data_IF_426944664950
#
_entry.id   IF_426944664950
#
_cell.length_a   1.000
_cell.length_b   1.000
_cell.length_c   1.000
_cell.angle_alpha   90.00
_cell.angle_beta   90.00
_cell.angle_gamma   90.00
#
_symmetry.space_group_name_H-M   'P 1'
#
loop_
_entity.id
_entity.type
_entity.pdbx_description
1 polymer ?
#
# COMPACT_ATOMS: atom_id res chain seq x y z
N UNK A 1 12.12 -6.58 -32.29
CA UNK A 1 12.53 -5.25 -31.75
C UNK A 1 12.31 -4.73 -30.31
N UNK A 2 13.22 -5.09 -29.68
CA UNK A 2 13.02 -5.46 -28.13
C UNK A 2 13.46 -4.48 -27.43
N UNK A 3 12.56 -3.80 -27.11
CA UNK A 3 12.60 -2.11 -26.57
C UNK A 3 13.59 -2.38 -25.17
N UNK A 4 14.18 -1.90 -25.06
CA UNK A 4 15.24 -1.65 -23.78
C UNK A 4 14.36 -1.40 -22.41
N UNK A 5 14.26 -2.79 -21.26
CA UNK A 5 13.46 -2.33 -20.21
C UNK A 5 14.54 -1.55 -19.25
N UNK A 6 15.78 -1.13 -19.80
CA UNK A 6 16.37 -0.44 -18.89
C UNK A 6 15.41 1.09 -18.67
N UNK A 7 14.93 1.36 -19.69
CA UNK A 7 14.13 3.05 -19.42
C UNK A 7 12.94 2.87 -18.57
N UNK A 8 12.35 1.54 -19.09
CA UNK A 8 11.40 1.14 -18.20
C UNK A 8 11.46 1.24 -16.33
N UNK A 9 12.62 0.93 -16.73
CA UNK A 9 13.56 0.58 -14.93
C UNK A 9 13.41 1.98 -14.49
N UNK A 10 13.85 3.17 -14.84
CA UNK A 10 14.04 4.14 -14.49
C UNK A 10 12.56 4.76 -14.59
N UNK A 11 11.44 4.59 -15.47
CA UNK A 11 10.30 5.05 -15.64
C UNK A 11 9.84 4.42 -13.72
N UNK A 12 10.02 3.30 -13.58
CA UNK A 12 8.94 2.62 -12.39
C UNK A 12 9.98 2.99 -11.52
N UNK A 13 11.38 3.38 -11.21
CA UNK A 13 11.71 3.74 -10.13
C UNK A 13 11.61 5.45 -10.02
N UNK A 14 11.25 5.91 -11.03
CA UNK A 14 10.57 7.55 -10.82
C UNK A 14 8.95 7.22 -10.08
N UNK A 15 8.36 6.44 -10.87
CA UNK A 15 6.98 6.28 -9.86
C UNK A 15 6.84 5.89 -8.64
N UNK A 16 8.13 4.94 -8.32
CA UNK A 16 7.90 4.70 -6.68
C UNK A 16 8.04 5.82 -5.93
N UNK A 17 8.99 6.98 -6.36
CA UNK A 17 8.90 7.44 -5.49
C UNK A 17 7.63 8.21 -4.53
N UNK A 18 6.78 8.16 -5.76
CA UNK A 18 5.58 8.71 -5.49
C UNK A 18 4.43 7.21 -4.14
N UNK A 19 4.98 6.49 -4.92
CA UNK A 19 4.37 5.13 -3.84
C UNK A 19 4.79 5.37 -2.25
N UNK A 20 5.93 5.48 -2.12
CA UNK A 20 6.49 5.95 -0.70
C UNK A 20 6.20 6.75 -0.23
N UNK A 21 5.74 8.14 -0.85
CA UNK A 21 5.63 9.00 -0.37
C UNK A 21 4.20 9.11 -0.04
N UNK A 22 3.23 8.43 -0.74
CA UNK A 22 1.80 8.20 -0.60
C UNK A 22 1.49 7.20 0.87
N UNK A 23 2.50 5.86 0.75
CA UNK A 23 2.72 5.41 2.16
C UNK A 23 3.18 5.87 3.21
N UNK A 24 4.17 6.98 2.96
CA UNK A 24 4.14 7.57 4.31
C UNK A 24 3.48 8.77 4.84
N UNK A 25 2.54 9.28 3.60
CA UNK A 25 1.11 10.06 4.47
C UNK A 25 0.30 9.54 4.97
N UNK A 26 0.20 8.60 4.40
CA UNK A 26 -1.08 7.30 4.90
C UNK A 26 -0.92 7.21 6.35
N UNK A 27 0.32 6.17 6.17
CA UNK A 27 0.58 5.89 8.06
C UNK A 27 0.71 7.00 9.11
N UNK A 28 1.52 8.34 8.33
CA UNK A 28 1.41 9.50 9.03
C UNK A 28 0.15 10.22 10.11
N UNK A 29 -0.72 10.25 8.47
CA UNK A 29 -1.73 11.22 9.18
C UNK A 29 -3.05 9.77 10.16
N UNK A 30 -2.46 8.61 9.74
CA UNK A 30 -3.48 7.77 10.20
C UNK A 30 -2.83 7.71 11.94
N UNK A 31 -1.64 7.61 12.13
CA UNK A 31 -1.35 7.80 13.11
C UNK A 31 -1.40 9.17 13.75
N UNK A 32 -1.77 9.88 13.22
CA UNK A 32 -2.17 11.19 13.89
C UNK A 32 -3.69 10.79 14.23
N UNK A 33 -4.11 10.31 13.74
CA UNK A 33 -5.80 10.06 13.99
C UNK A 33 -5.71 9.45 15.16
N UNK A 34 -5.07 8.49 15.07
CA UNK A 34 -4.96 7.87 16.24
C UNK A 34 -4.69 7.97 17.58
N UNK A 35 -3.56 8.88 17.38
CA UNK A 35 -3.17 9.46 18.96
C UNK A 35 -3.80 10.98 19.28
N UNK A 36 -5.26 11.39 18.44
CA UNK A 36 -6.14 12.06 19.45
C UNK A 36 -7.48 11.28 19.81
N UNK A 37 -8.10 12.03 20.26
CA UNK A 37 -9.36 11.49 20.63
C UNK A 37 -10.66 11.50 19.58
N UNK A 38 -11.32 10.76 19.81
CA UNK A 38 -12.56 10.95 19.06
C UNK A 38 -13.22 12.19 19.00
N UNK A 39 -13.27 12.72 19.73
CA UNK A 39 -13.71 14.44 19.56
C UNK A 39 -13.14 15.34 18.87
N UNK A 40 -11.72 15.37 19.18
CA UNK A 40 -10.83 15.41 18.10
C UNK A 40 -10.77 15.62 16.86
N UNK A 41 -10.77 14.07 16.48
CA UNK A 41 -11.13 13.85 15.18
C UNK A 41 -12.43 14.10 14.72
N UNK A 42 -13.32 14.31 14.88
CA UNK A 42 -14.60 14.97 14.27
C UNK A 42 -14.34 16.54 14.12
N UNK A 43 -13.59 16.91 15.07
CA UNK A 43 -13.53 18.25 15.36
C UNK A 43 -12.78 18.66 13.80
N UNK A 44 -11.41 18.30 14.10
CA UNK A 44 -10.43 18.57 13.12
C UNK A 44 -10.54 18.00 11.72
N UNK A 45 -10.97 16.74 11.38
CA UNK A 45 -11.25 16.21 10.31
C UNK A 45 -12.38 15.62 9.63
N UNK A 46 -13.79 15.88 10.09
CA UNK A 46 -14.98 15.59 9.98
C UNK A 46 -15.27 13.81 9.81
N UNK A 47 -14.32 13.41 10.53
CA UNK A 47 -14.61 11.94 10.86
C UNK A 47 -15.60 11.63 11.90
N UNK A 48 -16.04 10.73 11.55
CA UNK A 48 -17.09 10.17 12.76
C UNK A 48 -16.69 9.00 12.99
N UNK A 49 -15.60 8.87 14.56
CA UNK A 49 -15.07 7.69 14.57
C UNK A 49 -15.48 7.61 16.36
N UNK A 50 -16.04 6.54 16.59
CA UNK A 50 -16.84 6.47 18.08
C UNK A 50 -15.64 5.91 19.05
N UNK A 51 -15.60 6.00 20.65
CA UNK A 51 -14.88 5.19 21.44
C UNK A 51 -14.67 3.69 21.21
N UNK A 52 -16.15 3.27 20.57
CA UNK A 52 -16.73 1.61 20.34
C UNK A 52 -15.86 1.41 19.36
N UNK A 53 -15.39 1.90 18.41
CA UNK A 53 -15.17 1.72 17.35
C UNK A 53 -14.05 1.04 17.53
N UNK A 54 -12.94 2.20 18.66
CA UNK A 54 -11.71 1.98 19.04
C UNK A 54 -11.81 0.88 19.93
N UNK A 55 -12.66 0.00 19.91
CA UNK A 55 -12.81 -1.35 20.63
C UNK A 55 -12.04 -2.38 19.79
N UNK A 56 -10.91 -2.71 19.62
CA UNK A 56 -10.11 -3.38 19.01
C UNK A 56 -10.28 -5.09 19.06
N UNK A 57 -11.02 -5.56 18.11
CA UNK A 57 -11.12 -7.11 17.89
C UNK A 57 -9.89 -7.59 17.23
N UNK A 58 -8.80 -7.54 17.85
CA UNK A 58 -7.49 -8.62 17.60
C UNK A 58 -7.71 -9.86 16.67
N UNK A 59 -8.43 -10.69 16.94
CA UNK A 59 -8.92 -11.82 16.65
C UNK A 59 -9.98 -12.27 16.35
N UNK A 60 -10.61 -12.61 15.22
CA UNK A 60 -11.67 -13.41 14.72
C UNK A 60 -11.19 -14.03 13.32
N UNK A 61 -11.65 -15.69 14.00
CA UNK A 61 -11.31 -16.38 13.13
C UNK A 61 -12.77 -16.46 12.18
N UNK A 62 -13.59 -15.73 11.89
CA UNK A 62 -14.37 -15.56 10.71
C UNK A 62 -14.24 -14.68 9.58
N UNK A 63 -12.96 -13.76 10.06
CA UNK A 63 -11.69 -13.18 9.48
C UNK A 63 -10.86 -13.65 8.25
N UNK A 64 -10.43 -14.92 8.88
CA UNK A 64 -9.54 -15.51 8.11
C UNK A 64 -9.80 -15.83 6.54
N UNK A 65 -10.56 -15.90 6.06
CA UNK A 65 -10.56 -15.96 4.45
C UNK A 65 -10.48 -14.57 3.95
N UNK A 66 -10.48 -13.75 4.57
CA UNK A 66 -10.69 -12.55 4.32
C UNK A 66 -9.30 -11.86 4.03
N UNK A 67 -8.73 -12.29 5.66
CA UNK A 67 -7.23 -12.25 4.82
C UNK A 67 -6.67 -12.91 4.35
N UNK A 68 -6.52 -14.39 4.05
CA UNK A 68 -6.31 -15.13 2.85
C UNK A 68 -6.19 -14.36 1.94
N UNK A 69 -7.41 -13.47 1.40
CA UNK A 69 -7.64 -13.41 0.32
C UNK A 69 -6.91 -11.88 -0.20
N UNK A 70 -7.10 -11.53 0.76
CA UNK A 70 -6.16 -9.92 0.87
C UNK A 70 -4.45 -10.44 0.61
N UNK A 71 -4.03 -11.43 1.08
CA UNK A 71 -2.88 -11.42 1.61
C UNK A 71 -2.00 -11.97 -0.16
N UNK A 72 -3.14 -12.86 -0.85
CA UNK A 72 -2.83 -13.22 -2.26
C UNK A 72 -3.24 -12.12 -2.88
N UNK A 73 -3.89 -11.29 -2.94
CA UNK A 73 -3.81 -10.02 -3.73
C UNK A 73 -2.47 -9.50 -3.38
N UNK A 74 -2.06 -9.24 -2.54
CA UNK A 74 -0.67 -8.33 -2.11
C UNK A 74 0.53 -9.40 -3.18
N UNK A 75 0.19 -10.89 -3.13
CA UNK A 75 1.46 -11.19 -3.49
C UNK A 75 1.07 -11.67 -5.52
N UNK A 76 0.21 -10.48 -5.92
CA UNK A 76 -0.20 -11.03 -7.70
C UNK A 76 0.68 -10.63 -8.13
N UNK A 77 1.85 -9.56 -8.21
CA UNK A 77 3.09 -9.29 -8.85
C UNK A 77 4.13 -10.36 -9.06
N UNK A 78 4.10 -11.31 -8.60
CA UNK A 78 4.68 -12.61 -8.39
C UNK A 78 4.73 -13.16 -9.79
N UNK A 79 3.86 -13.08 -10.51
CA UNK A 79 4.02 -13.87 -12.05
C UNK A 79 4.98 -12.99 -12.51
N UNK A 80 5.59 -11.85 -12.93
CA UNK A 80 6.62 -11.06 -13.46
C UNK A 80 7.93 -11.38 -13.07
N UNK A 81 7.97 -12.39 -11.76
CA UNK A 81 9.48 -12.65 -11.61
C UNK A 81 10.20 -13.64 -12.24
N UNK A 82 9.37 -14.32 -13.65
CA UNK A 82 10.35 -15.31 -14.43
C UNK A 82 10.80 -14.24 -15.42
N UNK A 83 9.99 -13.29 -16.07
CA UNK A 83 10.27 -12.00 -17.48
C UNK A 83 11.52 -11.54 -16.21
N UNK A 84 11.59 -10.96 -15.15
CA UNK A 84 12.56 -10.62 -14.14
C UNK A 84 13.77 -11.56 -14.53
N UNK A 85 13.67 -12.92 -14.36
CA UNK A 85 14.46 -13.78 -14.10
C UNK A 85 15.37 -14.54 -15.64
N UNK A 86 14.75 -14.20 -16.82
CA UNK A 86 14.87 -14.29 -17.99
C UNK A 86 16.16 -12.80 -18.58
N UNK A 87 15.91 -11.62 -18.14
CA UNK A 87 16.87 -10.73 -18.64
C UNK A 87 17.75 -10.26 -17.40
N UNK A 88 18.26 -11.70 -16.49
CA UNK A 88 18.98 -11.21 -15.31
C UNK A 88 19.98 -11.99 -16.09
N UNK A 89 21.68 -10.99 -15.43
CA UNK A 89 22.69 -11.76 -16.31
C UNK A 89 23.52 -12.55 -15.56
N UNK A 90 22.74 -13.02 -13.91
CA UNK A 90 23.19 -13.99 -13.14
C UNK A 90 22.10 -14.32 -12.49
N UNK A 91 20.92 -14.82 -12.98
CA UNK A 91 19.67 -15.66 -13.00
C UNK A 91 19.47 -16.53 -11.66
N UNK A 92 20.72 -17.54 -11.23
CA UNK A 92 20.51 -18.04 -9.93
C UNK A 92 20.48 -17.17 -8.68
N UNK A 93 21.18 -16.64 -8.52
CA UNK A 93 21.24 -15.28 -7.75
C UNK A 93 20.31 -14.20 -7.46
N UNK A 94 20.19 -13.50 -8.86
CA UNK A 94 19.35 -12.81 -8.70
C UNK A 94 17.62 -12.97 -8.45
N UNK A 95 17.57 -14.39 -8.57
CA UNK A 95 15.91 -14.90 -8.07
C UNK A 95 16.00 -14.93 -6.33
N UNK A 96 17.04 -15.47 -5.35
CA UNK A 96 16.71 -15.41 -4.09
C UNK A 96 16.77 -14.02 -3.50
N UNK A 97 17.70 -13.01 -4.19
CA UNK A 97 17.72 -11.76 -3.45
C UNK A 97 16.86 -11.50 -4.32
N UNK A 98 15.85 -11.16 -5.15
CA UNK A 98 15.09 -10.30 -5.49
C UNK A 98 13.62 -11.08 -4.99
N UNK A 99 13.11 -12.42 -4.77
CA UNK A 99 12.04 -12.96 -4.05
C UNK A 99 12.04 -12.56 -2.35
N UNK A 100 13.10 -12.12 -1.64
CA UNK A 100 13.36 -12.29 -0.44
C UNK A 100 13.02 -10.58 -0.49
N UNK A 101 13.75 -9.66 -0.89
CA UNK A 101 13.32 -8.31 -0.74
C UNK A 101 11.77 -7.74 -1.31
N UNK A 102 11.46 -8.80 -2.26
CA UNK A 102 10.17 -8.38 -2.71
C UNK A 102 9.34 -8.95 -1.44
N UNK A 103 9.47 -9.95 -1.26
CA UNK A 103 8.32 -10.43 0.31
C UNK A 103 8.50 -10.09 1.44
N UNK A 104 9.99 -9.39 1.91
CA UNK A 104 10.04 -8.81 3.06
C UNK A 104 9.53 -7.18 2.97
N UNK A 105 9.78 -6.51 1.78
CA UNK A 105 9.66 -5.11 2.23
C UNK A 105 7.95 -5.50 2.00
N UNK A 106 6.97 -6.05 1.03
CA UNK A 106 5.95 -6.10 0.93
C UNK A 106 5.11 -6.64 2.17
N UNK A 107 5.73 -7.44 3.01
CA UNK A 107 5.18 -7.96 4.53
C UNK A 107 5.15 -7.24 5.52
N UNK A 108 6.13 -6.10 5.51
CA UNK A 108 6.51 -5.21 6.47
C UNK A 108 5.65 -3.97 5.88
N UNK A 109 5.35 -3.69 4.83
CA UNK A 109 4.64 -2.13 4.35
C UNK A 109 3.33 -2.81 4.58
N UNK A 110 2.78 -3.82 4.44
CA UNK A 110 1.23 -4.53 4.57
C UNK A 110 0.93 -4.29 5.81
N UNK A 111 1.83 -4.92 7.00
CA UNK A 111 1.99 -5.12 8.31
C UNK A 111 1.89 -3.47 9.01
N UNK A 112 2.73 -2.73 9.02
CA UNK A 112 2.55 -1.40 9.05
C UNK A 112 1.31 -0.61 8.44
N UNK A 113 0.63 -0.55 7.19
CA UNK A 113 -0.09 0.18 6.95
C UNK A 113 -1.55 -0.24 7.47
N UNK A 114 -1.66 -1.77 7.10
CA UNK A 114 -2.80 -2.48 7.93
C UNK A 114 -2.89 -2.22 9.65
N UNK A 115 -1.51 -2.50 10.63
CA UNK A 115 -2.12 -2.29 11.60
C UNK A 115 -2.31 -0.77 12.24
N UNK A 116 -1.38 0.24 11.68
CA UNK A 116 -1.81 1.65 11.68
C UNK A 116 -3.00 2.03 11.23
N UNK A 117 -3.36 1.80 10.13
CA UNK A 117 -4.41 1.67 9.53
C UNK A 117 -5.88 1.95 10.42
N UNK A 118 -5.49 0.21 11.32
CA UNK A 118 -6.77 -0.44 12.19
C UNK A 118 -6.69 0.01 13.37
N UNK A 119 -5.40 0.76 14.11
CA UNK A 119 -5.42 1.41 14.91
C UNK A 119 -6.48 2.54 14.93
N UNK A 120 -6.05 3.80 13.95
CA UNK A 120 -6.76 4.82 13.51
C UNK A 120 -8.24 4.56 13.10
N UNK A 121 -8.88 3.64 12.80
CA UNK A 121 -9.99 3.40 12.19
C UNK A 121 -10.68 2.25 12.88
N UNK A 122 -10.26 1.75 13.52
CA UNK A 122 -11.16 0.72 14.03
C UNK A 122 -11.88 -0.21 13.12
N UNK A 123 -13.72 -0.62 13.98
CA UNK A 123 -14.41 -1.60 12.73
C UNK A 123 -14.75 -0.56 12.01
N UNK A 124 -14.52 0.87 11.72
CA UNK A 124 -14.92 1.93 10.70
C UNK A 124 -13.95 1.44 9.49
N UNK A 125 -12.81 0.70 9.48
CA UNK A 125 -12.15 0.53 8.32
C UNK A 125 -12.62 -0.06 6.82
N UNK A 126 -12.05 0.93 5.92
CA UNK A 126 -12.84 0.36 4.85
C UNK A 126 -11.78 -0.57 3.95
N UNK A 127 -12.34 -1.28 2.80
CA UNK A 127 -11.44 -1.96 2.07
C UNK A 127 -10.14 -1.59 1.38
N UNK A 128 -9.83 -0.23 1.46
CA UNK A 128 -9.32 0.63 0.86
C UNK A 128 -8.75 1.77 1.76
N UNK A 129 -7.82 1.90 2.47
CA UNK A 129 -7.88 2.44 3.97
C UNK A 129 -7.64 4.20 3.20
N UNK A 130 -7.12 4.30 1.68
CA UNK A 130 -7.41 5.98 1.28
C UNK A 130 -8.63 6.58 1.39
N UNK A 131 -9.68 5.88 1.38
CA UNK A 131 -11.12 5.80 1.69
C UNK A 131 -11.57 6.43 3.13
N UNK A 132 -10.46 6.23 4.07
CA UNK A 132 -10.44 6.73 5.47
C UNK A 132 -9.96 8.04 5.88
N UNK A 133 -8.87 8.18 4.55
CA UNK A 133 -8.33 9.15 4.89
C UNK A 133 -9.45 10.62 4.38
N UNK A 134 -9.22 11.40 6.03
CA UNK A 134 -10.07 13.15 5.56
C UNK A 134 -10.02 13.52 4.31
N UNK A 135 -11.25 14.17 3.39
CA UNK A 135 -11.29 14.52 2.15
C UNK A 135 -10.63 16.19 2.47
N UNK A 136 -10.64 16.69 3.53
CA UNK A 136 -9.85 18.53 3.48
C UNK A 136 -8.85 18.71 3.39
N UNK A 137 -8.46 17.60 4.47
CA UNK A 137 -6.97 17.64 4.64
C UNK A 137 -5.91 17.64 3.79
N UNK A 138 -4.72 18.98 3.91
CA UNK A 138 -3.65 18.63 2.56
C UNK A 138 -3.25 17.53 2.49
N UNK A 139 -2.35 17.12 3.78
CA UNK A 139 -1.50 15.72 3.47
C UNK A 139 -2.50 14.10 2.95
N UNK A 140 -3.43 14.27 3.45
CA UNK A 140 -4.34 13.44 2.65
C UNK A 140 -4.81 13.44 1.34
N UNK A 141 -5.01 14.41 1.13
CA UNK A 141 -5.35 14.72 -0.45
C UNK A 141 -4.00 14.54 -1.37
N UNK A 142 -2.72 15.00 -0.40
CA UNK A 142 -1.77 14.70 -0.73
C UNK A 142 -1.26 13.20 -1.45
N UNK A 143 -1.62 12.29 -0.18
CA UNK A 143 -1.73 11.22 -0.08
C UNK A 143 -2.52 10.25 -1.50
N UNK A 144 -3.31 10.94 -1.99
CA UNK A 144 -4.48 10.27 -2.50
C UNK A 144 -4.08 11.07 -4.16
N UNK A 145 -3.09 11.81 -4.67
CA UNK A 145 -2.90 12.41 -5.53
C UNK A 145 -1.71 11.29 -5.91
N UNK A 146 -0.65 11.31 -4.98
CA UNK A 146 0.90 10.23 -5.26
C UNK A 146 0.30 8.66 -5.43
N UNK A 147 -0.95 8.41 -4.71
CA UNK A 147 -1.50 7.03 -5.61
C UNK A 147 -2.04 7.05 -6.46
N UNK A 148 -3.02 8.01 -7.13
CA UNK A 148 -3.30 7.99 -8.53
C UNK A 148 -1.83 8.00 -9.02
N UNK A 149 -0.95 9.00 -9.09
CA UNK A 149 -0.05 8.78 -10.27
C UNK A 149 0.86 7.88 -10.27
N UNK A 150 0.90 7.00 -9.03
CA UNK A 150 1.52 5.64 -8.83
C UNK A 150 0.37 4.74 -9.65
N UNK A 151 -0.72 4.62 -9.28
CA UNK A 151 -1.52 3.79 -10.58
C UNK A 151 -1.40 4.13 -12.12
N UNK A 152 -1.57 5.45 -12.65
CA UNK A 152 -1.40 5.68 -13.84
C UNK A 152 -0.18 5.22 -14.25
N UNK A 153 0.93 5.45 -13.27
CA UNK A 153 2.19 5.27 -13.92
C UNK A 153 2.50 3.10 -13.83
N UNK A 154 1.87 2.56 -13.40
CA UNK A 154 1.61 1.53 -13.18
C UNK A 154 0.82 0.65 -14.73
N UNK A 155 -0.45 1.57 -14.59
CA UNK A 155 -0.96 1.24 -16.45
C UNK A 155 0.12 0.98 -17.70
N UNK A 156 0.71 2.05 -17.39
CA UNK A 156 2.28 2.43 -18.40
C UNK A 156 2.92 0.93 -18.64
N UNK A 157 3.40 0.17 -17.46
CA UNK A 157 4.38 -0.96 -17.26
C UNK A 157 2.88 -2.01 -17.65
N UNK A 158 1.56 -2.21 -17.62
CA UNK A 158 0.45 -3.28 -17.82
C UNK A 158 0.44 -3.82 -19.35
N UNK A 159 0.41 -2.33 -19.79
CA UNK A 159 -0.11 -1.80 -20.93
C UNK A 159 0.75 -2.42 -22.22
N UNK A 160 2.23 -3.15 -21.86
CA UNK A 160 3.44 -2.90 -22.94
C UNK A 160 3.37 -4.18 -23.32
N UNK A 161 3.08 -4.79 -24.67
CA UNK A 161 2.97 -6.13 -25.12
C UNK A 161 4.38 -6.63 -24.64
N UNK A 162 4.28 -7.59 -23.92
CA UNK A 162 5.92 -8.82 -23.98
C UNK A 162 5.73 -9.25 -24.94
#
# INVERSE_FOLDING_TARGET
>A
YVRRLAHIGIFSAFVLIFTFIAIGLIVYVSAEIYVRSPEEVESDYGLHVTEDDRNYNYWDTSMIPIFCATMMTLFEGNQQILNLYSEADSPSSFFAIALTCILVLTVCIAAVVGYVGYLAFGATVKSVILLNLPNEEPLSITAKCCYVLTIMGSFVLVIQPI
#
